data_IF_282263641770
#
_entry.id   IF_282263641770
#
_cell.length_a   1.000
_cell.length_b   1.000
_cell.length_c   1.000
_cell.angle_alpha   90.00
_cell.angle_beta   90.00
_cell.angle_gamma   90.00
#
_symmetry.space_group_name_H-M   'P 1'
#
loop_
_entity.id
_entity.type
_entity.pdbx_description
1 polymer ?
#
# COMPACT_ATOMS: atom_id res chain seq x y z
N UNK A 1 3.77 23.94 22.17
CA UNK A 1 3.54 22.27 22.85
C UNK A 1 2.24 22.43 23.11
N UNK A 2 1.44 21.78 23.27
CA UNK A 2 -0.28 21.47 24.05
C UNK A 2 0.25 20.40 24.65
N UNK A 3 -0.03 20.10 26.09
CA UNK A 3 0.50 19.43 27.08
C UNK A 3 -0.66 18.01 26.70
N UNK A 4 0.05 16.66 27.19
CA UNK A 4 -0.37 16.00 26.87
C UNK A 4 -1.34 15.48 28.20
N UNK A 5 -2.57 15.04 28.34
CA UNK A 5 -3.50 14.92 29.31
C UNK A 5 -3.64 13.01 28.94
N UNK A 6 -2.96 12.50 30.12
CA UNK A 6 -2.99 10.85 30.04
C UNK A 6 -4.42 11.37 30.79
N UNK A 7 -5.24 10.14 30.25
CA UNK A 7 -6.66 9.82 30.76
C UNK A 7 -6.47 9.11 31.96
N UNK A 8 -7.14 8.91 32.85
CA UNK A 8 -7.25 7.96 34.07
C UNK A 8 -7.50 6.04 33.64
N UNK A 9 -6.66 5.82 33.88
CA UNK A 9 -6.81 4.28 33.72
C UNK A 9 -8.18 3.45 34.07
N UNK A 10 -8.94 3.00 32.67
CA UNK A 10 -10.32 2.44 32.82
C UNK A 10 -9.95 1.13 33.76
N UNK A 11 -11.08 0.61 34.80
CA UNK A 11 -11.18 -0.74 35.08
C UNK A 11 -11.16 -1.66 33.81
N UNK A 12 -11.17 -2.85 33.84
CA UNK A 12 -10.41 -4.06 32.86
C UNK A 12 -11.59 -4.31 32.24
N UNK A 13 -13.19 -4.21 33.19
CA UNK A 13 -14.08 -4.57 32.68
C UNK A 13 -14.74 -3.55 31.64
N UNK A 14 -14.60 -2.26 31.74
CA UNK A 14 -15.08 -1.14 30.82
C UNK A 14 -14.85 -1.49 29.47
N UNK A 15 -16.20 -1.23 28.71
CA UNK A 15 -15.75 -1.47 27.35
C UNK A 15 -14.76 -0.78 26.61
N UNK A 16 -14.84 0.49 27.42
CA UNK A 16 -13.41 1.10 26.82
C UNK A 16 -12.03 1.45 27.15
N UNK A 17 -12.01 0.03 27.89
CA UNK A 17 -9.91 0.00 28.71
C UNK A 17 -9.64 -0.90 27.47
N UNK A 18 -7.86 -0.31 28.12
CA UNK A 18 -7.07 -0.24 27.18
C UNK A 18 -5.70 -0.03 28.42
N UNK A 19 -4.96 -1.71 27.61
CA UNK A 19 -3.78 -1.43 29.01
C UNK A 19 -2.72 -0.19 28.94
N UNK A 20 -3.01 0.49 27.82
CA UNK A 20 -1.98 1.31 27.22
C UNK A 20 -2.75 3.18 27.46
N UNK A 21 -1.93 3.68 28.18
CA UNK A 21 -2.06 5.33 28.62
C UNK A 21 -3.06 6.08 27.25
N UNK A 22 -3.66 6.14 26.82
CA UNK A 22 -4.54 7.10 26.39
C UNK A 22 -4.26 8.75 26.28
N UNK A 23 -3.46 8.81 25.61
CA UNK A 23 -3.16 10.01 25.56
C UNK A 23 -4.25 11.11 24.66
N UNK A 24 -5.18 11.20 25.60
CA UNK A 24 -5.99 11.76 24.02
C UNK A 24 -5.65 13.47 23.68
N UNK A 25 -5.23 13.12 22.61
CA UNK A 25 -5.33 14.93 21.94
C UNK A 25 -6.48 15.89 21.97
N UNK A 26 -6.75 16.47 23.09
CA UNK A 26 -8.06 17.34 22.62
C UNK A 26 -8.06 18.34 21.44
N UNK A 27 -8.69 18.76 20.91
CA UNK A 27 -8.90 19.85 19.59
C UNK A 27 -7.96 19.34 18.27
N UNK A 28 -7.89 18.14 18.21
CA UNK A 28 -7.47 17.94 16.91
C UNK A 28 -8.35 18.13 15.77
N UNK A 29 -8.18 19.03 14.72
CA UNK A 29 -9.16 19.21 13.85
C UNK A 29 -9.15 18.17 12.88
N UNK A 30 -10.18 17.63 12.90
CA UNK A 30 -11.16 16.67 11.73
C UNK A 30 -10.71 17.55 10.40
N UNK A 31 -9.56 16.76 9.76
CA UNK A 31 -9.65 17.18 8.27
C UNK A 31 -10.58 16.68 7.32
N UNK A 32 -11.59 17.42 6.30
CA UNK A 32 -12.21 17.43 5.60
C UNK A 32 -11.64 15.84 4.92
N UNK A 33 -12.70 14.98 4.68
CA UNK A 33 -12.06 13.90 4.08
C UNK A 33 -12.82 13.12 2.65
N UNK A 34 -12.98 14.70 2.24
CA UNK A 34 -13.57 14.82 1.02
C UNK A 34 -14.88 13.65 0.42
N UNK A 35 -15.77 13.52 1.53
CA UNK A 35 -17.07 13.00 1.50
C UNK A 35 -16.63 11.45 1.86
N UNK A 36 -16.25 10.91 2.37
CA UNK A 36 -15.49 9.92 3.02
C UNK A 36 -15.65 9.99 4.23
N UNK A 37 -16.49 10.79 5.32
CA UNK A 37 -17.23 10.71 6.32
C UNK A 37 -18.80 10.16 5.87
N UNK A 38 -19.49 10.36 4.53
CA UNK A 38 -20.74 9.78 4.38
C UNK A 38 -20.71 8.20 4.36
N UNK A 39 -19.34 7.55 4.07
CA UNK A 39 -19.17 5.99 4.02
C UNK A 39 -18.78 5.41 5.61
N UNK A 40 -18.51 6.31 6.59
CA UNK A 40 -18.16 5.50 8.19
C UNK A 40 -16.91 5.55 8.14
N UNK A 41 -15.91 5.72 7.11
CA UNK A 41 -14.88 5.85 7.05
C UNK A 41 -13.79 6.78 8.20
N UNK A 42 -12.56 6.19 9.09
CA UNK A 42 -11.91 7.23 9.39
C UNK A 42 -11.70 8.51 9.51
N UNK A 43 -11.49 9.70 9.49
CA UNK A 43 -11.27 10.52 9.11
C UNK A 43 -9.92 10.72 9.40
N UNK A 44 -8.88 11.17 8.53
CA UNK A 44 -7.55 11.47 9.21
C UNK A 44 -7.33 12.45 9.86
N UNK A 45 -7.07 12.36 11.42
CA UNK A 45 -6.63 13.66 12.19
C UNK A 45 -5.15 13.83 12.42
N UNK A 46 -4.72 15.22 12.39
CA UNK A 46 -4.11 15.44 12.34
C UNK A 46 -2.81 15.08 13.37
N UNK A 47 -3.30 14.53 14.11
CA UNK A 47 -2.95 14.03 15.56
C UNK A 47 -3.09 12.49 16.18
N UNK A 48 -3.96 12.06 15.25
CA UNK A 48 -4.18 10.42 15.47
C UNK A 48 -2.81 9.68 15.66
N UNK A 49 -3.02 8.93 16.47
CA UNK A 49 -1.41 8.55 16.61
C UNK A 49 -1.16 7.35 15.33
N UNK A 50 -1.93 6.82 14.36
CA UNK A 50 -1.80 6.50 13.43
C UNK A 50 -1.30 7.38 11.94
N UNK A 51 -1.74 8.69 11.91
CA UNK A 51 -1.43 9.60 11.32
C UNK A 51 -0.47 10.73 11.50
N UNK A 52 0.27 10.77 12.97
CA UNK A 52 1.25 11.65 13.62
C UNK A 52 2.32 12.23 12.75
N UNK A 53 2.80 10.76 12.17
CA UNK A 53 4.32 11.19 11.24
C UNK A 53 3.78 10.98 9.75
N UNK A 54 2.75 10.96 9.12
CA UNK A 54 2.51 11.48 7.74
C UNK A 54 2.13 13.12 7.53
N UNK A 55 1.84 13.69 6.54
CA UNK A 55 1.53 14.75 6.53
C UNK A 55 0.39 14.81 5.63
N UNK A 56 -0.75 14.47 6.28
CA UNK A 56 -2.15 14.49 6.01
C UNK A 56 -2.44 16.36 5.65
N UNK A 57 -1.68 17.24 6.18
CA UNK A 57 -2.39 18.68 5.64
C UNK A 57 -1.82 19.09 4.65
N UNK A 58 -0.71 18.62 4.08
CA UNK A 58 -0.72 18.67 2.56
C UNK A 58 -0.69 17.78 1.84
N UNK A 59 -1.25 16.81 1.84
CA UNK A 59 -1.95 15.98 1.31
C UNK A 59 -3.68 16.78 0.74
N UNK A 60 -4.14 17.14 1.77
CA UNK A 60 -5.57 17.68 1.73
C UNK A 60 -5.82 19.16 1.04
N UNK A 61 -4.39 19.66 1.03
CA UNK A 61 -4.43 20.62 0.63
C UNK A 61 -4.57 21.12 -1.51
N UNK A 62 -4.38 20.26 -2.16
CA UNK A 62 -4.23 19.26 -3.29
C UNK A 62 -5.55 18.80 -3.52
N UNK A 63 -5.93 19.72 -4.71
CA UNK A 63 -7.05 19.22 -5.01
C UNK A 63 -6.98 18.14 -6.38
N UNK A 64 -7.42 16.85 -6.06
CA UNK A 64 -7.15 15.37 -6.79
C UNK A 64 -8.49 15.12 -7.08
N UNK A 65 -9.23 16.05 -7.44
CA UNK A 65 -10.44 16.20 -8.00
C UNK A 65 -10.52 15.21 -10.10
N UNK A 66 -9.64 15.21 -10.21
CA UNK A 66 -9.45 14.72 -11.78
C UNK A 66 -8.94 13.57 -11.50
N UNK A 67 -9.19 12.20 -12.51
CA UNK A 67 -9.11 10.93 -12.04
C UNK A 67 -8.18 10.98 -13.26
N UNK A 68 -7.50 10.00 -13.31
CA UNK A 68 -6.58 9.52 -14.46
C UNK A 68 -7.57 8.55 -14.98
N UNK A 69 -7.20 8.60 -16.36
CA UNK A 69 -8.32 8.43 -17.04
C UNK A 69 -8.82 6.69 -16.88
N UNK A 70 -10.00 6.25 -17.83
CA UNK A 70 -11.00 4.84 -17.38
C UNK A 70 -10.22 4.06 -18.33
N UNK A 71 -9.85 2.38 -17.96
CA UNK A 71 -10.30 1.37 -18.45
C UNK A 71 -8.98 0.57 -19.28
N UNK A 72 -8.57 0.43 -20.58
CA UNK A 72 -7.67 -0.27 -21.05
C UNK A 72 -6.80 0.97 -22.37
N UNK A 73 -6.09 1.37 -22.14
CA UNK A 73 -4.98 2.24 -22.85
C UNK A 73 -4.68 2.05 -24.22
N UNK A 74 -5.39 1.92 -25.46
CA UNK A 74 -4.21 1.72 -26.51
C UNK A 74 -3.29 2.39 -26.70
N UNK A 75 -1.94 1.91 -27.21
CA UNK A 75 -0.60 2.84 -27.01
C UNK A 75 -0.38 3.02 -29.25
N UNK A 76 0.32 3.91 -28.98
CA UNK A 76 1.38 4.32 -30.54
C UNK A 76 2.32 3.26 -30.52
N UNK A 77 2.97 2.94 -31.91
CA UNK A 77 3.96 2.21 -31.64
C UNK A 77 5.33 2.82 -30.61
N UNK A 78 4.89 4.51 -31.52
CA UNK A 78 6.10 5.31 -30.48
C UNK A 78 5.83 5.22 -28.85
N UNK A 79 4.91 5.09 -28.39
CA UNK A 79 4.69 5.46 -27.00
C UNK A 79 4.92 4.05 -26.39
N UNK A 80 4.73 2.88 -26.94
CA UNK A 80 5.20 1.82 -26.78
C UNK A 80 6.51 1.39 -25.90
N UNK A 81 7.71 1.34 -27.34
CA UNK A 81 8.95 1.54 -27.34
C UNK A 81 9.33 2.81 -26.20
N UNK A 82 8.92 3.88 -26.02
CA UNK A 82 8.99 4.72 -24.96
C UNK A 82 9.07 4.22 -23.67
N UNK A 83 7.37 3.81 -23.30
CA UNK A 83 7.46 3.26 -22.09
C UNK A 83 8.06 2.15 -21.57
N UNK A 84 8.13 1.30 -22.67
CA UNK A 84 8.73 -0.02 -22.39
C UNK A 84 10.63 0.30 -21.89
N UNK A 85 10.61 1.15 -22.95
CA UNK A 85 12.43 1.68 -22.12
C UNK A 85 12.69 2.55 -21.14
N UNK A 86 11.25 2.87 -20.90
CA UNK A 86 11.43 3.68 -19.22
C UNK A 86 11.37 2.64 -17.92
N UNK A 87 10.48 1.82 -18.30
CA UNK A 87 10.25 0.53 -17.10
C UNK A 87 11.84 0.05 -17.30
N UNK A 88 12.55 -0.68 -18.25
CA UNK A 88 13.60 -1.17 -18.46
C UNK A 88 14.91 -0.36 -18.04
N UNK A 89 14.62 0.92 -18.04
CA UNK A 89 16.12 1.53 -17.35
C UNK A 89 15.57 1.37 -16.04
N UNK A 90 14.32 1.35 -15.04
CA UNK A 90 14.36 1.40 -13.94
C UNK A 90 14.33 0.21 -13.77
N UNK A 91 14.72 -0.59 -14.44
CA UNK A 91 14.89 -2.40 -13.75
C UNK A 91 13.99 -3.16 -13.46
N UNK A 92 12.75 -3.22 -13.83
CA UNK A 92 11.51 -3.50 -13.74
C UNK A 92 10.92 -4.06 -14.77
N UNK A 93 11.81 -4.03 -15.90
CA UNK A 93 11.21 -5.00 -17.52
C UNK A 93 12.21 -6.45 -17.33
N UNK A 94 11.29 -7.42 -17.24
CA UNK A 94 11.91 -8.50 -18.00
C UNK A 94 11.18 -9.13 -19.16
N UNK A 95 12.35 -9.81 -19.78
CA UNK A 95 11.71 -10.29 -21.40
C UNK A 95 10.75 -11.38 -21.01
N UNK A 96 9.80 -11.94 -21.87
CA UNK A 96 8.62 -12.95 -21.58
C UNK A 96 8.93 -14.28 -21.56
N UNK A 97 10.16 -14.42 -21.76
CA UNK A 97 10.36 -15.94 -21.45
C UNK A 97 11.68 -15.56 -19.95
N UNK A 98 11.77 -14.83 -19.50
CA UNK A 98 11.86 -14.87 -17.89
C UNK A 98 10.99 -14.34 -16.98
N UNK A 99 9.90 -14.11 -17.39
CA UNK A 99 8.56 -13.85 -16.42
C UNK A 99 7.28 -15.03 -16.50
N UNK A 100 6.80 -15.08 -15.84
CA UNK A 100 5.70 -16.01 -15.97
C UNK A 100 4.84 -15.15 -16.83
N UNK A 101 4.10 -13.92 -16.29
CA UNK A 101 3.24 -12.80 -16.94
C UNK A 101 3.76 -11.54 -16.55
N UNK A 102 3.14 -10.53 -17.29
CA UNK A 102 3.79 -9.24 -17.13
C UNK A 102 2.47 -8.60 -17.04
N UNK A 103 1.68 -7.62 -15.88
CA UNK A 103 0.85 -6.97 -16.13
C UNK A 103 1.27 -5.33 -16.23
N UNK A 104 1.11 -4.66 -17.33
CA UNK A 104 1.47 -3.09 -17.25
C UNK A 104 0.06 -2.27 -17.09
N UNK A 105 0.25 -1.38 -16.45
CA UNK A 105 -0.65 -0.19 -16.11
C UNK A 105 0.45 0.98 -16.25
N UNK A 106 -0.58 1.69 -17.19
CA UNK A 106 0.40 3.12 -17.48
C UNK A 106 -0.93 4.08 -16.98
N UNK A 107 -0.58 5.23 -15.92
CA UNK A 107 -1.10 6.22 -16.13
C UNK A 107 -2.47 5.74 -14.57
N UNK A 108 -2.76 4.12 -14.31
CA UNK A 108 -3.84 3.36 -13.89
C UNK A 108 -4.66 2.79 -15.05
N UNK A 109 -4.09 2.97 -16.19
CA UNK A 109 -5.01 2.25 -17.64
C UNK A 109 -4.03 0.82 -17.46
N UNK A 110 -4.82 -0.25 -17.74
CA UNK A 110 -4.30 -1.00 -18.38
C UNK A 110 -3.62 -1.31 -19.99
N UNK A 111 -2.41 -2.01 -20.21
CA UNK A 111 -1.91 -1.49 -21.19
C UNK A 111 -1.93 -2.82 -22.04
N UNK A 112 -2.37 -3.61 -23.02
CA UNK A 112 -1.73 -5.11 -23.78
C UNK A 112 -1.10 -5.16 -23.92
N UNK A 113 -0.73 -4.09 -24.48
CA UNK A 113 0.30 -4.00 -25.84
C UNK A 113 1.60 -4.12 -24.71
N UNK A 114 1.74 -4.20 -23.85
CA UNK A 114 3.28 -4.48 -22.63
C UNK A 114 3.10 -4.95 -21.82
N UNK A 115 2.01 -5.67 -21.82
CA UNK A 115 1.41 -6.86 -20.92
C UNK A 115 1.83 -8.34 -21.48
N UNK A 116 2.30 -9.23 -20.83
CA UNK A 116 1.93 -10.48 -20.78
C UNK A 116 0.89 -11.29 -20.07
N UNK A 117 -0.26 -11.49 -20.40
CA UNK A 117 -1.24 -12.20 -19.75
C UNK A 117 -1.39 -13.83 -19.70
N UNK A 118 -1.85 -14.30 -18.74
CA UNK A 118 -1.94 -15.92 -19.04
C UNK A 118 -3.67 -16.35 -18.67
N UNK A 119 -4.11 -17.44 -18.92
CA UNK A 119 -5.36 -17.75 -17.85
C UNK A 119 -5.51 -17.66 -16.44
N UNK A 120 -4.31 -17.40 -15.87
CA UNK A 120 -4.28 -17.02 -13.86
C UNK A 120 -4.12 -15.83 -14.04
N UNK A 121 -3.28 -15.21 -14.58
CA UNK A 121 -2.84 -13.51 -14.61
C UNK A 121 -3.27 -12.54 -15.68
N UNK A 122 -4.19 -11.51 -15.72
CA UNK A 122 -5.14 -10.98 -16.35
C UNK A 122 -5.38 -9.67 -15.58
N UNK A 123 -5.62 -8.43 -16.31
CA UNK A 123 -6.75 -7.91 -15.96
C UNK A 123 -7.80 -8.35 -16.05
N UNK A 124 -8.95 -7.73 -15.31
CA UNK A 124 -10.23 -8.04 -15.28
C UNK A 124 -11.28 -6.69 -14.98
N UNK A 125 -10.69 -5.21 -15.26
CA UNK A 125 -11.49 -4.43 -15.20
C UNK A 125 -12.07 -3.96 -14.59
N UNK A 126 -12.87 -3.46 -14.11
CA UNK A 126 -13.97 -3.11 -13.15
C UNK A 126 -14.45 -4.24 -12.00
N UNK A 127 -14.22 -3.84 -10.77
CA UNK A 127 -14.36 -4.68 -9.76
C UNK A 127 -16.54 -5.14 -9.75
N UNK A 128 -17.18 -4.40 -11.07
CA UNK A 128 -18.64 -4.75 -11.17
C UNK A 128 -18.78 -5.56 -12.12
N UNK A 129 -17.79 -5.87 -12.91
CA UNK A 129 -17.91 -6.53 -13.85
C UNK A 129 -17.62 -8.02 -13.67
N UNK A 130 -16.93 -8.76 -12.71
CA UNK A 130 -16.70 -9.48 -11.67
C UNK A 130 -17.92 -10.42 -11.62
N UNK A 131 -17.68 -11.13 -11.98
CA UNK A 131 -18.98 -12.57 -12.01
C UNK A 131 -18.91 -13.62 -10.89
N UNK A 132 -17.28 -13.72 -10.68
CA UNK A 132 -17.15 -14.83 -9.61
C UNK A 132 -17.41 -14.12 -8.45
N UNK A 133 -18.12 -14.92 -7.71
CA UNK A 133 -18.90 -14.48 -5.88
C UNK A 133 -17.87 -14.51 -5.12
N UNK A 134 -16.85 -15.56 -4.78
CA UNK A 134 -15.53 -15.19 -4.20
C UNK A 134 -14.71 -14.42 -4.67
N UNK A 135 -14.22 -13.95 -5.76
CA UNK A 135 -13.35 -12.66 -6.41
C UNK A 135 -14.15 -11.48 -6.08
N UNK A 136 -15.42 -11.17 -6.14
CA UNK A 136 -16.05 -10.16 -5.70
C UNK A 136 -16.06 -10.02 -3.49
N UNK A 137 -16.47 -11.07 -3.32
CA UNK A 137 -16.51 -11.12 -1.61
C UNK A 137 -14.77 -10.99 -1.40
N UNK A 138 -13.59 -11.29 -2.02
CA UNK A 138 -11.98 -10.67 -1.68
C UNK A 138 -11.98 -9.06 -1.88
N UNK A 139 -12.52 -8.75 -3.13
CA UNK A 139 -12.31 -7.36 -3.85
C UNK A 139 -12.89 -6.48 -2.49
N UNK A 140 -14.34 -7.06 -2.19
CA UNK A 140 -15.25 -6.67 -1.29
C UNK A 140 -14.18 -5.77 0.07
N UNK A 141 -13.84 -6.65 0.67
CA UNK A 141 -12.76 -6.64 2.16
C UNK A 141 -11.93 -5.60 2.11
N UNK A 142 -12.33 -4.68 3.43
CA UNK A 142 -11.16 -3.17 3.81
C UNK A 142 -10.46 -4.50 4.84
N UNK A 143 -9.43 -3.34 5.38
CA UNK A 143 -8.48 -3.30 5.75
C UNK A 143 -8.57 -3.35 7.50
N UNK A 144 -7.64 -3.81 8.40
CA UNK A 144 -7.94 -2.79 9.56
C UNK A 144 -9.25 -3.70 10.89
N UNK A 145 -9.57 -4.74 10.04
CA UNK A 145 -10.92 -5.05 10.52
C UNK A 145 -12.26 -5.00 10.38
N UNK A 146 -12.08 -3.95 9.16
CA UNK A 146 -13.16 -2.71 9.05
C UNK A 146 -14.34 -3.96 8.13
N UNK A 147 -14.23 -4.85 7.93
CA UNK A 147 -14.69 -6.27 7.85
C UNK A 147 -14.63 -6.91 8.35
N UNK A 148 -15.70 -6.90 9.17
CA UNK A 148 -15.73 -7.82 10.34
C UNK A 148 -15.82 -9.17 10.07
N UNK A 149 -16.40 -10.19 8.90
CA UNK A 149 -16.44 -11.66 8.68
C UNK A 149 -14.62 -11.96 8.24
N UNK A 150 -13.88 -12.90 8.69
CA UNK A 150 -12.87 -13.54 8.45
C UNK A 150 -13.01 -14.05 7.12
N UNK A 151 -11.35 -13.97 6.09
CA UNK A 151 -11.33 -14.68 5.12
C UNK A 151 -11.33 -16.32 4.83
N UNK A 152 -11.26 -16.56 6.38
CA UNK A 152 -11.77 -17.82 6.77
C UNK A 152 -11.79 -18.36 8.03
N UNK A 153 -12.67 -19.01 8.28
CA UNK A 153 -12.70 -19.67 9.81
C UNK A 153 -11.65 -20.14 10.71
N UNK A 154 -11.53 -19.69 11.87
CA UNK A 154 -10.36 -19.58 12.30
C UNK A 154 -10.63 -20.60 13.87
N UNK A 155 -10.09 -22.07 14.08
CA UNK A 155 -10.18 -22.70 15.42
C UNK A 155 -9.81 -22.22 16.42
N UNK A 156 -10.84 -21.91 17.42
CA UNK A 156 -10.45 -21.27 18.70
C UNK A 156 -11.26 -22.56 19.75
N UNK A 157 -10.41 -23.37 20.40
CA UNK A 157 -10.59 -24.63 21.36
C UNK A 157 -11.79 -24.91 20.29
N UNK A 158 -13.05 -25.56 21.31
CA UNK A 158 -13.96 -26.39 20.35
C UNK A 158 -14.83 -25.71 19.30
N UNK A 159 -14.63 -23.95 18.93
CA UNK A 159 -15.84 -23.26 18.25
C UNK A 159 -14.88 -23.21 17.06
N UNK A 160 -15.72 -22.70 15.91
CA UNK A 160 -14.97 -21.99 14.55
C UNK A 160 -15.32 -20.53 14.67
N UNK A 161 -14.29 -19.68 14.87
CA UNK A 161 -14.91 -18.22 14.93
C UNK A 161 -14.54 -17.55 13.31
N UNK A 162 -15.65 -17.26 12.85
CA UNK A 162 -15.54 -16.39 11.74
C UNK A 162 -15.51 -14.73 11.42
N UNK A 163 -15.33 -14.35 12.26
CA UNK A 163 -15.30 -12.36 12.89
C UNK A 163 -14.42 -12.35 13.66
N UNK A 164 -14.04 -11.31 13.45
CA UNK A 164 -12.84 -10.32 14.30
C UNK A 164 -13.05 -10.01 15.25
N UNK A 165 -14.83 -9.44 15.72
CA UNK A 165 -15.32 -9.15 16.57
C UNK A 165 -15.73 -10.13 18.02
N UNK A 166 -15.82 -11.52 17.33
CA UNK A 166 -15.71 -12.67 18.35
C UNK A 166 -14.56 -13.42 18.83
N UNK A 167 -12.92 -12.76 18.05
CA UNK A 167 -11.81 -12.96 18.26
C UNK A 167 -11.67 -12.26 19.62
N UNK A 168 -11.79 -10.68 19.84
CA UNK A 168 -11.95 -9.94 20.41
C UNK A 168 -11.97 -10.60 21.83
N UNK A 169 -10.75 -10.57 22.68
CA UNK A 169 -11.07 -10.54 24.20
C UNK A 169 -9.87 -9.85 24.62
N UNK A 170 -10.14 -9.12 26.35
CA UNK A 170 -9.27 -8.48 26.68
C UNK A 170 -7.75 -8.47 26.69
N UNK A 171 -6.99 -9.15 26.21
CA UNK A 171 -5.80 -9.36 25.76
C UNK A 171 -5.45 -9.70 24.39
N UNK A 172 -6.20 -9.91 23.76
CA UNK A 172 -6.17 -10.20 21.90
C UNK A 172 -7.58 -9.36 21.06
N UNK A 173 -7.82 -8.38 21.58
CA UNK A 173 -8.80 -7.46 20.89
C UNK A 173 -8.10 -6.81 19.86
N UNK A 174 -9.17 -7.11 19.30
CA UNK A 174 -9.19 -6.78 17.19
C UNK A 174 -10.14 -5.25 17.38
N UNK A 175 -11.23 -5.12 18.38
CA UNK A 175 -11.74 -4.50 18.48
C UNK A 175 -13.49 -4.08 17.58
N UNK A 176 -14.04 -2.99 17.79
CA UNK A 176 -15.38 -2.86 17.30
C UNK A 176 -14.31 -1.65 16.32
N UNK A 177 -14.26 -1.53 14.70
CA UNK A 177 -13.47 -1.10 14.05
C UNK A 177 -13.53 0.45 14.46
N UNK A 178 -15.11 0.93 15.02
CA UNK A 178 -14.93 2.50 15.06
C UNK A 178 -14.88 2.77 16.99
N UNK A 179 -14.85 1.93 17.59
CA UNK A 179 -13.18 2.08 19.10
C UNK A 179 -12.51 2.61 19.01
N UNK A 180 -12.37 3.57 20.18
CA UNK A 180 -10.76 4.34 20.08
C UNK A 180 -9.85 3.69 20.17
N UNK A 181 -9.90 2.15 20.68
CA UNK A 181 -8.95 1.14 20.81
C UNK A 181 -8.53 0.44 19.78
N UNK A 182 -9.57 0.35 18.61
CA UNK A 182 -9.35 -0.44 17.66
C UNK A 182 -8.52 1.27 16.44
N UNK A 183 -9.46 2.08 16.56
CA UNK A 183 -8.86 3.29 15.58
C UNK A 183 -7.20 3.89 15.98
N UNK A 184 -6.63 3.14 16.99
CA UNK A 184 -4.94 3.67 17.87
C UNK A 184 -4.83 2.58 17.35
N UNK A 185 -5.11 0.82 16.88
CA UNK A 185 -4.20 -0.28 16.69
C UNK A 185 -4.42 -0.44 15.47
N UNK A 186 -5.28 0.22 14.68
CA UNK A 186 -5.49 -0.03 12.98
C UNK A 186 -4.35 0.91 12.46
N UNK A 187 -3.65 0.64 10.82
CA UNK A 187 -2.93 1.38 10.38
C UNK A 187 -4.08 2.46 9.60
N UNK A 188 -5.19 2.58 9.19
CA UNK A 188 -5.45 3.78 9.16
C UNK A 188 -5.69 3.79 7.37
N UNK A 189 -5.90 2.75 7.20
CA UNK A 189 -5.98 2.68 5.63
C UNK A 189 -7.09 2.31 4.84
N UNK A 190 -8.22 1.76 5.96
CA UNK A 190 -9.55 2.05 5.52
C UNK A 190 -10.41 2.13 4.74
N UNK A 191 -10.07 3.51 4.90
CA UNK A 191 -10.40 4.64 4.12
C UNK A 191 -10.47 5.08 2.98
N UNK A 192 -8.80 4.72 2.90
CA UNK A 192 -8.06 4.91 1.69
C UNK A 192 -8.51 3.29 0.60
N UNK A 193 -8.35 2.57 1.02
CA UNK A 193 -8.85 0.96 0.93
C UNK A 193 -10.51 1.15 -0.05
N UNK A 194 -11.22 1.46 1.06
CA UNK A 194 -12.67 1.50 0.65
C UNK A 194 -12.85 2.68 -0.70
N UNK A 195 -12.19 4.01 -0.31
CA UNK A 195 -11.89 5.28 -1.56
C UNK A 195 -11.27 4.13 -3.11
N UNK A 196 -10.14 3.26 -2.92
CA UNK A 196 -9.78 2.46 -3.96
C UNK A 196 -10.75 1.61 -4.32
N UNK A 197 -11.54 0.71 -3.56
CA UNK A 197 -12.39 -0.09 -4.10
C UNK A 197 -13.38 0.74 -5.06
N UNK A 198 -13.98 1.93 -4.32
CA UNK A 198 -15.30 2.62 -5.44
C UNK A 198 -14.20 3.26 -6.62
N UNK A 199 -13.14 3.92 -6.61
CA UNK A 199 -12.58 4.37 -7.75
C UNK A 199 -11.47 3.90 -8.43
N UNK A 200 -11.21 2.20 -8.28
CA UNK A 200 -10.49 1.49 -9.27
C UNK A 200 -11.57 1.25 -10.68
N UNK A 201 -10.50 1.12 -11.30
CA UNK A 201 -11.68 0.99 -13.10
C UNK A 201 -10.53 -0.45 -12.99
N UNK A 202 -9.48 -0.84 -13.20
CA UNK A 202 -8.97 -1.74 -13.41
C UNK A 202 -7.99 -2.95 -12.22
N UNK A 203 -8.30 -4.06 -12.60
CA UNK A 203 -7.65 -4.72 -11.30
C UNK A 203 -6.96 -6.02 -12.08
N UNK A 204 -4.99 -6.04 -11.57
CA UNK A 204 -4.34 -7.24 -11.75
C UNK A 204 -4.63 -8.04 -11.31
N UNK A 205 -5.42 -8.98 -11.95
CA UNK A 205 -6.02 -10.16 -10.98
C UNK A 205 -5.01 -11.74 -11.43
N UNK A 206 -4.92 -12.30 -10.09
CA UNK A 206 -3.65 -13.25 -10.56
C UNK A 206 -4.23 -14.43 -9.23
N UNK A 207 -4.42 -15.47 -9.99
CA UNK A 207 -5.37 -16.50 -9.81
C UNK A 207 -4.40 -17.84 -9.64
N UNK A 208 -3.06 -18.29 -8.92
CA UNK A 208 -2.34 -19.33 -9.11
C UNK A 208 -2.96 -20.51 -8.59
N UNK A 209 -2.94 -21.79 -9.55
CA UNK A 209 -3.50 -22.94 -9.85
C UNK A 209 -3.36 -23.92 -8.42
N UNK A 210 -3.72 -24.60 -7.79
CA UNK A 210 -3.59 -25.79 -7.03
C UNK A 210 -1.95 -26.31 -7.17
N UNK A 211 -1.24 -26.21 -6.78
CA UNK A 211 -0.05 -27.18 -6.71
C UNK A 211 0.88 -26.34 -7.78
N UNK A 212 0.34 -25.05 -8.45
CA UNK A 212 1.30 -24.31 -9.35
C UNK A 212 2.81 -24.08 -9.19
N UNK A 213 3.69 -24.60 -9.93
CA UNK A 213 5.40 -24.59 -9.37
C UNK A 213 5.37 -26.05 -8.25
N UNK A 214 4.00 -26.65 -8.15
CA UNK A 214 4.74 -27.63 -6.62
C UNK A 214 6.02 -28.61 -7.00
N UNK A 215 6.05 -29.01 -8.36
CA UNK A 215 7.27 -29.32 -9.17
C UNK A 215 8.83 -29.25 -8.89
N UNK A 216 9.10 -28.02 -9.22
CA UNK A 216 10.39 -26.84 -8.76
C UNK A 216 10.87 -27.55 -7.13
N UNK A 217 11.99 -27.41 -7.30
CA UNK A 217 12.80 -28.20 -6.33
C UNK A 217 12.70 -27.19 -5.45
N UNK A 218 13.46 -27.36 -4.12
CA UNK A 218 12.72 -26.11 -2.94
C UNK A 218 14.65 -24.97 -3.30
N UNK A 219 15.39 -25.46 -4.28
CA UNK A 219 16.05 -24.46 -4.32
C UNK A 219 15.95 -23.44 -5.59
N UNK A 220 15.26 -23.79 -6.49
CA UNK A 220 14.30 -22.95 -7.75
C UNK A 220 13.43 -22.42 -7.40
N UNK A 221 13.35 -21.10 -7.43
CA UNK A 221 12.56 -20.65 -7.38
C UNK A 221 11.08 -20.14 -8.42
N UNK A 222 10.00 -19.75 -8.75
CA UNK A 222 9.04 -19.98 -9.83
C UNK A 222 9.62 -19.02 -10.52
N UNK A 223 9.74 -18.55 -11.82
CA UNK A 223 9.72 -17.04 -12.40
C UNK A 223 8.77 -16.12 -12.20
N UNK A 224 9.17 -14.77 -11.76
CA UNK A 224 8.52 -13.64 -11.60
C UNK A 224 7.00 -13.52 -12.24
N UNK A 225 6.23 -12.97 -11.61
CA UNK A 225 4.63 -12.83 -12.18
C UNK A 225 5.21 -11.05 -12.03
N UNK A 226 5.04 -9.97 -12.95
CA UNK A 226 5.46 -8.38 -12.68
C UNK A 226 3.88 -7.97 -12.28
N UNK A 227 3.67 -7.17 -11.78
CA UNK A 227 2.82 -6.26 -12.32
C UNK A 227 3.07 -4.29 -11.41
N UNK A 228 3.61 -4.06 -13.30
CA UNK A 228 3.72 -2.72 -13.19
C UNK A 228 3.25 -1.50 -13.16
N UNK A 229 3.08 -0.50 -12.39
CA UNK A 229 2.29 0.90 -12.16
C UNK A 229 3.54 1.67 -12.92
N UNK A 230 3.24 2.28 -14.15
CA UNK A 230 3.44 2.89 -14.77
C UNK A 230 3.48 4.40 -14.30
N UNK A 231 3.54 5.68 -14.06
CA UNK A 231 3.59 6.98 -13.77
C UNK A 231 3.88 7.63 -14.22
N UNK A 232 3.01 8.81 -15.34
CA UNK A 232 3.91 9.72 -16.41
C UNK A 232 3.79 11.01 -15.10
N UNK A 233 4.75 11.56 -15.34
CA UNK A 233 4.80 13.28 -14.67
C UNK A 233 3.16 13.91 -14.61
N UNK A 234 2.34 13.83 -15.66
CA UNK A 234 1.45 14.39 -15.87
C UNK A 234 0.12 13.42 -15.09
N UNK A 235 0.43 12.39 -14.64
CA UNK A 235 -0.85 11.47 -14.48
C UNK A 235 -1.82 10.99 -15.61
N UNK A 236 -1.88 10.82 -16.59
CA UNK A 236 -1.77 10.54 -18.00
C UNK A 236 -3.44 11.73 -18.35
N UNK A 237 -2.69 13.11 -17.60
CA UNK A 237 -3.80 13.82 -18.29
C UNK A 237 -3.29 15.10 -18.67
N UNK A 238 -3.62 15.83 -19.64
CA UNK A 238 -2.00 16.95 -20.45
C UNK A 238 -3.07 18.27 -19.98
N UNK A 239 -2.28 19.40 -19.14
CA UNK A 239 -2.47 20.68 -18.86
C UNK A 239 -3.43 20.54 -17.83
N UNK A 240 -3.23 20.80 -16.82
CA UNK A 240 -4.34 20.88 -15.72
C UNK A 240 -3.96 22.20 -15.16
N UNK A 241 -5.30 23.24 -14.80
CA UNK A 241 -5.01 24.33 -13.91
C UNK A 241 -3.96 23.77 -12.54
N UNK A 242 -2.62 24.73 -12.88
CA UNK A 242 -1.80 24.55 -11.50
C UNK A 242 -2.17 24.05 -10.17
N UNK A 243 -2.86 24.35 -9.59
CA UNK A 243 -3.57 24.06 -8.48
C UNK A 243 -4.81 23.00 -8.43
N UNK A 244 -4.66 21.88 -9.22
CA UNK A 244 -5.51 20.37 -9.78
C UNK A 244 -3.86 19.89 -9.67
N UNK A 245 -4.30 18.60 -9.31
CA UNK A 245 -3.79 17.28 -9.71
C UNK A 245 -4.55 16.23 -9.53
N UNK A 246 -3.55 14.91 -10.49
CA UNK A 246 -4.44 13.62 -10.64
C UNK A 246 -4.16 12.58 -9.14
N UNK A 247 -5.94 11.50 -9.02
CA UNK A 247 -5.63 10.62 -8.45
C UNK A 247 -5.42 9.16 -9.57
N UNK A 248 -4.74 8.42 -9.24
CA UNK A 248 -4.62 7.17 -9.47
C UNK A 248 -5.60 6.17 -8.52
N UNK A 249 -6.01 4.83 -9.09
CA UNK A 249 -6.31 4.10 -7.51
C UNK A 249 -6.36 2.58 -8.39
N UNK A 250 -4.67 1.94 -8.67
CA UNK A 250 -4.38 0.55 -8.96
C UNK A 250 -4.76 -0.16 -8.04
N UNK A 251 -5.32 -1.41 -8.32
CA UNK A 251 -5.69 -2.50 -7.59
C UNK A 251 -5.01 -3.99 -8.06
N UNK A 252 -4.50 -4.82 -7.18
CA UNK A 252 -4.11 -5.95 -7.08
C UNK A 252 -4.68 -7.01 -6.47
N UNK A 253 -5.48 -7.76 -6.60
CA UNK A 253 -5.49 -9.22 -6.08
C UNK A 253 -5.04 -10.24 -6.45
N UNK A 254 -4.13 -11.29 -6.08
CA UNK A 254 -3.55 -12.34 -6.01
C UNK A 254 -4.47 -13.56 -4.91
N UNK A 255 -4.43 -14.35 -5.18
CA UNK A 255 -5.34 -15.97 -5.00
C UNK A 255 -4.09 -16.87 -5.20
N UNK A 256 -4.00 -17.37 -4.24
CA UNK A 256 -2.81 -18.46 -4.06
C UNK A 256 -3.27 -19.76 -3.34
N UNK A 257 -3.88 -20.60 -4.85
CA UNK A 257 -4.40 -22.12 -4.28
C UNK A 257 -3.70 -23.13 -3.67
N UNK A 258 -4.44 -24.13 -3.23
CA UNK A 258 -3.93 -25.04 -2.16
C UNK A 258 -2.24 -25.81 -3.07
N UNK A 259 -1.36 -25.43 -1.89
CA UNK A 259 0.10 -25.98 -2.56
C UNK A 259 0.80 -24.96 -3.39
N UNK A 260 0.31 -23.91 -4.24
CA UNK A 260 0.68 -22.92 -5.15
C UNK A 260 1.85 -22.44 -4.57
N UNK A 261 3.24 -22.36 -5.98
CA UNK A 261 4.04 -21.43 -5.14
C UNK A 261 4.01 -20.38 -6.26
N UNK A 262 4.36 -19.13 -6.08
CA UNK A 262 4.07 -18.00 -6.73
C UNK A 262 5.33 -16.75 -6.35
N UNK A 263 5.98 -16.24 -7.08
CA UNK A 263 6.65 -14.95 -6.90
C UNK A 263 5.60 -13.40 -7.53
N UNK A 264 5.03 -12.98 -6.61
CA UNK A 264 5.09 -11.41 -7.11
C UNK A 264 6.15 -10.39 -7.25
N UNK A 265 6.45 -9.44 -8.28
CA UNK A 265 7.07 -8.41 -8.09
C UNK A 265 6.04 -7.23 -8.53
N UNK A 266 5.72 -6.61 -7.66
CA UNK A 266 4.81 -5.26 -7.79
C UNK A 266 5.64 -3.94 -8.29
N UNK A 267 5.65 -3.18 -9.02
CA UNK A 267 6.53 -2.06 -8.90
C UNK A 267 5.44 -0.74 -9.28
N UNK A 268 6.00 0.51 -8.64
CA UNK A 268 5.44 1.72 -9.11
C UNK A 268 6.45 2.34 -9.63
N UNK A 269 6.66 2.95 -10.82
CA UNK A 269 7.65 3.92 -11.79
C UNK A 269 7.06 4.84 -11.85
N UNK A 270 8.33 5.97 -12.42
CA UNK A 270 7.92 6.80 -12.83
C UNK A 270 8.57 6.97 -14.43
N UNK A 271 7.78 7.01 -14.99
CA UNK A 271 7.97 7.03 -16.79
C UNK A 271 8.78 8.45 -17.04
N UNK A 272 8.52 9.21 -16.40
CA UNK A 272 9.37 10.61 -16.71
C UNK A 272 9.51 10.86 -18.35
N UNK A 273 9.07 11.95 -18.90
CA UNK A 273 8.97 12.15 -20.15
C UNK A 273 9.61 13.82 -20.28
N UNK A 274 10.89 13.59 -20.57
CA UNK A 274 11.31 15.10 -20.54
C UNK A 274 10.56 16.59 -21.12
N UNK A 275 10.34 17.45 -20.62
CA UNK A 275 9.73 18.30 -21.45
C UNK A 275 8.20 18.67 -21.06
N UNK A 276 7.69 17.44 -20.28
CA UNK A 276 6.35 17.51 -19.90
C UNK A 276 5.55 18.16 -18.22
N UNK A 277 4.60 18.59 -18.96
CA UNK A 277 3.80 19.34 -17.67
C UNK A 277 3.78 18.30 -16.41
N UNK A 278 4.27 18.63 -15.28
CA UNK A 278 4.35 17.62 -13.91
C UNK A 278 2.56 18.64 -12.96
N UNK A 279 2.12 17.23 -13.08
CA UNK A 279 0.63 17.29 -12.00
C UNK A 279 0.88 16.93 -10.93
N UNK A 280 0.65 17.85 -10.00
CA UNK A 280 0.57 16.39 -8.63
C UNK A 280 -0.19 15.53 -8.58
N UNK A 281 -0.06 14.15 -8.17
CA UNK A 281 -0.22 13.24 -7.75
C UNK A 281 -0.79 12.70 -6.67
N UNK A 282 -2.16 11.88 -6.21
CA UNK A 282 -2.35 11.08 -5.66
C UNK A 282 -2.58 9.52 -6.47
N UNK A 283 -1.67 8.63 -5.70
CA UNK A 283 -1.90 7.18 -6.06
C UNK A 283 -2.11 6.63 -4.37
N UNK A 284 -3.05 5.78 -5.03
CA UNK A 284 -3.78 5.08 -3.85
C UNK A 284 -4.09 3.74 -4.14
N UNK A 285 -2.82 2.60 -3.90
CA UNK A 285 -3.00 1.56 -4.35
C UNK A 285 -3.26 0.88 -3.74
N UNK A 286 -3.62 -0.33 -3.43
CA UNK A 286 -4.37 -1.41 -2.71
C UNK A 286 -4.17 -3.02 -3.24
N UNK A 287 -3.56 -3.72 -2.37
CA UNK A 287 -2.99 -4.68 -2.71
C UNK A 287 -3.71 -6.05 -1.93
N UNK A 288 -4.18 -6.95 -2.72
CA UNK A 288 -4.54 -7.76 -1.20
C UNK A 288 -4.38 -9.42 -1.91
N UNK A 289 -4.05 -10.08 -0.88
CA UNK A 289 -3.30 -11.37 -1.19
C UNK A 289 -4.19 -12.66 0.11
N UNK A 290 -4.73 -13.18 -0.96
CA UNK A 290 -5.24 -14.76 -0.38
C UNK A 290 -4.73 -15.96 -0.34
N UNK A 291 -3.95 -16.46 0.58
CA UNK A 291 -2.74 -17.71 0.44
C UNK A 291 -3.58 -18.96 1.41
N UNK A 292 -4.09 -19.90 0.19
CA UNK A 292 -4.46 -21.21 0.66
C UNK A 292 -3.75 -22.14 1.51
N UNK A 293 -3.87 -23.55 1.35
CA UNK A 293 -3.39 -24.29 2.32
C UNK A 293 -2.01 -24.96 1.99
N UNK A 294 -1.17 -24.77 2.62
CA UNK A 294 0.62 -24.95 2.14
C UNK A 294 1.34 -24.12 0.62
N UNK A 295 0.34 -23.34 0.56
CA UNK A 295 0.76 -22.07 -0.05
C UNK A 295 1.72 -21.42 0.15
N UNK A 296 3.08 -21.16 -0.67
CA UNK A 296 3.72 -20.02 -0.68
C UNK A 296 4.21 -18.84 -1.63
N UNK A 297 3.98 -17.90 -0.60
CA UNK A 297 3.93 -16.75 -2.12
C UNK A 297 4.90 -16.07 -1.56
N UNK A 298 6.00 -15.09 -2.25
CA UNK A 298 6.74 -14.46 -2.18
C UNK A 298 6.36 -13.35 -3.11
N UNK A 299 6.94 -11.86 -2.38
CA UNK A 299 6.02 -10.46 -2.68
C UNK A 299 7.31 -9.51 -2.60
N UNK A 300 7.66 -9.21 -3.26
CA UNK A 300 8.40 -8.20 -3.75
C UNK A 300 7.84 -6.94 -4.26
N UNK A 301 7.77 -5.33 -3.13
CA UNK A 301 6.69 -4.37 -3.68
C UNK A 301 7.71 -3.48 -3.86
N UNK A 302 7.77 -2.79 -4.87
CA UNK A 302 9.14 -1.43 -4.95
C UNK A 302 8.36 -0.20 -5.16
N UNK A 303 8.93 1.05 -4.23
CA UNK A 303 7.85 2.15 -5.29
C UNK A 303 9.41 3.45 -5.13
N UNK A 304 9.20 3.11 -6.59
CA UNK A 304 10.72 3.89 -7.14
C UNK A 304 9.86 5.16 -8.35
N UNK A 305 8.93 5.45 -7.86
CA UNK A 305 8.81 7.16 -8.49
C UNK A 305 9.48 8.10 -8.53
N UNK A 306 10.37 7.90 -7.80
CA UNK A 306 11.46 8.21 -7.64
C UNK A 306 11.19 10.08 -7.13
N UNK A 307 12.52 10.50 -6.95
CA UNK A 307 12.34 12.27 -6.71
C UNK A 307 13.78 12.81 -6.47
N UNK A 308 14.23 13.91 -7.54
CA UNK A 308 15.73 14.42 -7.35
C UNK A 308 15.81 14.66 -5.77
N UNK A 309 16.78 14.38 -5.61
CA UNK A 309 17.19 15.25 -4.24
C UNK A 309 18.13 16.19 -4.23
N UNK A 310 18.10 17.72 -4.10
CA UNK A 310 18.71 18.73 -4.06
C UNK A 310 19.77 18.89 -2.86
N UNK A 311 21.02 18.45 -3.70
CA UNK A 311 22.29 19.21 -3.24
C UNK A 311 22.34 20.08 -2.37
N UNK A 312 23.09 19.80 -1.22
CA UNK A 312 23.35 21.16 0.16
C UNK A 312 22.20 21.57 0.92
N UNK A 313 21.29 19.70 0.97
CA UNK A 313 19.76 20.43 1.83
C UNK A 313 20.79 19.91 3.06
N UNK A 314 22.44 19.28 3.25
CA UNK A 314 22.55 19.28 4.60
C UNK A 314 23.43 20.49 5.25
N UNK A 315 23.41 21.70 3.99
CA UNK A 315 24.08 22.65 4.34
C UNK A 315 23.33 23.73 5.34
N UNK A 316 23.97 24.34 6.34
CA UNK A 316 23.31 25.52 7.33
C UNK A 316 23.22 26.67 6.02
N UNK A 317 21.92 27.78 6.52
CA UNK A 317 21.91 29.04 5.71
C UNK A 317 23.18 29.45 5.34
N UNK A 318 24.51 29.37 6.52
CA UNK A 318 25.53 30.90 6.44
C UNK A 318 26.68 30.06 5.58
N UNK A 319 26.17 28.47 5.08
CA UNK A 319 27.13 28.10 4.73
C UNK A 319 27.32 28.27 3.15
N UNK A 320 25.62 29.10 2.17
CA UNK A 320 25.54 28.99 0.99
C UNK A 320 26.22 30.83 0.96
N UNK A 321 26.62 30.76 -0.49
CA UNK A 321 27.11 32.30 -0.75
C UNK A 321 26.11 33.24 -1.31
N UNK A 322 25.94 34.66 -0.97
CA UNK A 322 24.99 35.56 -0.76
C UNK A 322 24.27 35.59 -1.90
N UNK A 323 24.13 34.71 -3.04
CA UNK A 323 23.54 34.27 -4.52
C UNK A 323 22.83 33.08 -4.18
N UNK A 324 23.51 32.23 -3.63
CA UNK A 324 22.92 30.99 -3.96
C UNK A 324 21.84 30.86 -3.56
N UNK A 325 20.82 30.12 -4.28
CA UNK A 325 19.17 29.40 -3.77
C UNK A 325 19.31 28.85 -2.95
N UNK A 326 18.89 28.93 -1.49
CA UNK A 326 18.48 28.03 -0.91
C UNK A 326 17.98 26.52 -0.80
N UNK A 327 18.68 25.37 -0.42
CA UNK A 327 18.07 23.90 -1.11
C UNK A 327 16.82 23.97 -0.72
N UNK A 328 16.58 24.20 0.87
CA UNK A 328 15.24 24.49 1.46
C UNK A 328 14.07 25.02 0.05
N UNK A 329 14.48 26.42 -0.22
CA UNK A 329 13.79 27.14 -1.46
C UNK A 329 13.48 26.38 -2.56
N UNK A 330 14.23 25.62 -3.24
CA UNK A 330 14.45 24.99 -4.34
C UNK A 330 13.30 23.56 -4.03
N UNK A 331 13.47 23.46 -2.71
CA UNK A 331 12.17 21.75 -2.28
C UNK A 331 11.19 22.30 -2.26
N UNK A 332 10.89 23.77 -1.62
CA UNK A 332 9.79 24.15 -1.43
C UNK A 332 8.35 25.16 -2.56
N UNK A 333 9.51 24.68 -3.66
CA UNK A 333 8.81 25.18 -4.85
C UNK A 333 8.61 23.55 -5.80
N UNK A 334 8.90 22.59 -5.32
CA UNK A 334 8.88 21.62 -6.45
C UNK A 334 7.29 21.29 -6.54
N UNK A 335 6.58 20.74 -7.47
CA UNK A 335 5.50 20.26 -7.70
C UNK A 335 5.48 19.01 -7.32
N UNK A 336 6.54 17.62 -7.50
CA UNK A 336 6.89 16.61 -7.15
C UNK A 336 6.80 16.57 -5.76
N UNK A 337 7.02 17.41 -4.74
CA UNK A 337 6.53 17.06 -3.33
C UNK A 337 5.69 17.60 -3.00
N UNK A 338 4.66 17.79 -3.94
CA UNK A 338 2.81 17.62 -3.65
C UNK A 338 2.44 16.23 -3.76
N UNK A 339 3.42 15.54 -4.58
CA UNK A 339 2.79 14.03 -4.66
C UNK A 339 2.51 13.43 -3.03
N UNK A 340 1.48 12.49 -3.28
CA UNK A 340 1.34 11.83 -2.35
C UNK A 340 0.18 10.33 -2.77
N UNK A 341 1.69 9.43 -2.67
CA UNK A 341 1.79 7.88 -2.49
C UNK A 341 1.60 7.10 -1.42
N UNK A 342 0.02 6.03 -1.33
CA UNK A 342 -0.51 5.45 -0.82
C UNK A 342 -0.33 4.32 -0.90
N UNK A 343 -0.32 3.26 -0.23
CA UNK A 343 -0.21 1.87 -0.52
C UNK A 343 -0.52 1.04 0.58
N UNK A 344 -1.68 0.38 0.39
CA UNK A 344 -2.58 -0.17 1.22
C UNK A 344 -2.31 -2.06 0.72
N UNK A 345 -1.33 -2.43 1.76
CA UNK A 345 -0.95 -4.48 1.39
C UNK A 345 -1.54 -4.98 2.49
N UNK A 346 -2.58 -5.85 1.57
CA UNK A 346 -3.28 -6.75 2.74
C UNK A 346 -3.42 -8.09 2.40
N UNK A 347 -2.66 -8.96 3.35
CA UNK A 347 -2.47 -10.56 3.18
C UNK A 347 -3.33 -11.09 4.47
N UNK A 348 -3.99 -12.01 3.88
CA UNK A 348 -4.62 -13.55 4.16
C UNK A 348 -4.31 -14.20 4.34
N UNK A 349 -3.24 -14.97 5.02
CA UNK A 349 -3.42 -16.47 5.23
C UNK A 349 -3.85 -17.69 5.60
N UNK A 350 -5.04 -18.14 4.91
CA UNK A 350 -6.09 -18.46 5.09
C UNK A 350 -6.01 -20.26 5.20
N UNK A 351 -4.98 -20.97 4.79
CA UNK A 351 -4.42 -21.97 4.92
C UNK A 351 -3.54 -22.51 6.00
N UNK A 352 -4.14 -23.81 6.31
CA UNK A 352 -2.75 -24.56 7.06
C UNK A 352 -1.59 -24.24 6.30
N UNK A 353 -0.46 -24.11 6.97
CA UNK A 353 0.85 -24.42 6.78
C UNK A 353 1.21 -23.50 5.46
N UNK A 354 0.52 -22.77 5.48
CA UNK A 354 0.32 -21.52 4.30
C UNK A 354 1.66 -20.32 4.38
N UNK A 355 2.42 -19.88 3.37
CA UNK A 355 3.21 -18.75 3.94
C UNK A 355 3.24 -17.46 3.07
N UNK A 356 3.54 -16.59 3.71
CA UNK A 356 4.16 -15.16 2.95
C UNK A 356 4.88 -14.84 3.11
N UNK A 357 5.83 -14.33 2.46
CA UNK A 357 7.29 -13.35 2.42
C UNK A 357 7.20 -12.52 1.70
N UNK A 358 6.95 -11.35 2.42
CA UNK A 358 6.98 -10.00 2.17
C UNK A 358 8.59 -9.23 1.78
N UNK A 359 9.15 -8.44 0.68
CA UNK A 359 10.20 -7.12 0.78
C UNK A 359 9.40 -5.94 0.23
N UNK A 360 9.20 -5.22 0.50
CA UNK A 360 8.72 -4.12 0.99
C UNK A 360 9.48 -2.95 0.51
N UNK A 361 10.04 -1.97 -0.76
CA UNK A 361 10.78 -1.10 -0.60
C UNK A 361 10.41 0.20 -1.06
N UNK A 362 10.63 1.38 -0.14
CA UNK A 362 10.35 2.50 -0.48
C UNK A 362 11.53 3.54 -0.75
N UNK A 363 11.90 3.48 -2.08
CA UNK A 363 13.21 4.13 -2.39
C UNK A 363 12.64 5.69 -3.10
N UNK A 364 12.55 6.24 -1.95
CA UNK A 364 12.59 7.95 -1.96
C UNK A 364 11.92 8.63 -3.14
N UNK A 365 10.97 7.71 -3.50
CA UNK A 365 9.39 8.74 -4.21
C UNK A 365 9.17 9.92 -3.90
N UNK A 366 8.06 10.70 -4.83
CA UNK A 366 7.98 12.08 -5.07
C UNK A 366 6.70 12.36 -3.62
N UNK A 367 7.40 13.36 -2.68
CA UNK A 367 6.34 13.80 -2.15
C UNK A 367 6.48 13.02 -0.74
N UNK A 368 5.59 12.57 -1.05
CA UNK A 368 4.90 11.88 0.19
C UNK A 368 4.31 10.35 0.53
N UNK A 369 5.35 9.63 0.93
CA UNK A 369 4.77 8.23 0.72
C UNK A 369 4.38 7.81 2.11
N UNK A 370 3.44 6.92 2.15
CA UNK A 370 2.77 5.62 3.01
C UNK A 370 2.33 4.07 2.68
N UNK A 371 3.61 3.31 3.25
CA UNK A 371 3.23 2.29 3.09
C UNK A 371 2.96 1.12 3.98
N UNK A 372 1.89 1.05 4.27
CA UNK A 372 1.00 0.29 4.97
C UNK A 372 0.98 -1.49 4.74
N UNK A 373 1.42 -2.47 5.70
CA UNK A 373 1.34 -3.72 5.37
C UNK A 373 0.50 -4.24 6.56
N UNK A 374 -0.81 -5.01 6.43
CA UNK A 374 -1.76 -6.20 6.93
C UNK A 374 -1.42 -7.47 6.72
N UNK A 375 -0.84 -8.26 7.59
CA UNK A 375 -0.88 -9.76 7.69
C UNK A 375 -1.51 -10.38 8.54
N UNK A 376 -2.68 -11.31 8.30
CA UNK A 376 -3.68 -12.01 9.15
C UNK A 376 -2.88 -13.43 9.10
N UNK A 377 -2.71 -14.12 9.67
CA UNK A 377 -2.33 -15.89 10.07
C UNK A 377 -3.16 -16.13 10.74
N UNK A 378 -4.40 -16.72 9.60
CA UNK A 378 -5.99 -17.12 10.11
C UNK A 378 -5.60 -18.57 10.75
N UNK A 379 -4.61 -19.40 10.04
CA UNK A 379 -4.33 -20.97 10.61
C UNK A 379 -3.70 -21.71 10.61
N UNK A 380 -3.62 -22.50 11.46
CA UNK A 380 -2.08 -23.23 12.04
C UNK A 380 -1.43 -23.40 11.42
N UNK A 381 -0.17 -23.31 12.19
CA UNK A 381 1.24 -23.39 11.45
C UNK A 381 1.40 -22.27 10.20
N UNK A 382 0.58 -21.24 10.11
CA UNK A 382 0.92 -19.87 9.23
C UNK A 382 2.42 -19.76 9.21
N UNK A 383 2.58 -18.98 8.12
CA UNK A 383 4.05 -18.35 8.14
C UNK A 383 3.95 -16.86 7.86
N UNK A 384 4.99 -15.83 8.27
CA UNK A 384 4.62 -14.30 7.52
C UNK A 384 6.29 -13.66 7.64
N UNK A 385 6.89 -13.96 6.74
CA UNK A 385 8.49 -12.90 6.89
C UNK A 385 7.77 -11.72 6.07
N UNK A 386 8.79 -10.42 7.12
CA UNK A 386 8.00 -9.48 6.47
C UNK A 386 9.39 -8.43 6.63
N UNK A 387 10.11 -8.23 5.26
CA UNK A 387 11.48 -7.41 5.50
C UNK A 387 10.82 -5.57 4.80
N UNK A 388 10.74 -4.90 5.29
CA UNK A 388 10.56 -3.45 4.96
C UNK A 388 12.17 -3.16 4.77
N UNK A 389 12.06 -1.84 3.56
CA UNK A 389 12.93 -0.87 3.34
C UNK A 389 12.59 0.36 3.17
N UNK A 390 13.31 1.79 3.28
CA UNK A 390 12.67 2.92 3.11
C UNK A 390 13.96 3.41 3.39
N UNK A 391 14.09 4.13 1.99
CA UNK A 391 15.24 5.03 1.42
C UNK A 391 14.11 6.44 1.25
N UNK A 392 14.84 7.81 2.18
CA UNK A 392 14.27 9.04 1.94
C UNK A 392 15.70 9.88 1.87
N UNK A 393 15.48 11.02 0.64
CA UNK A 393 16.08 12.13 0.84
C UNK A 393 16.12 13.44 0.94
N UNK A 394 16.32 14.60 0.95
CA UNK A 394 16.07 16.29 0.85
C UNK A 394 15.05 15.92 1.54
N UNK A 395 14.08 17.03 0.87
CA UNK A 395 12.80 16.94 1.63
C UNK A 395 11.71 15.83 1.82
N UNK A 396 12.08 14.65 1.57
CA UNK A 396 11.09 13.56 1.37
C UNK A 396 10.79 13.00 2.48
N UNK A 397 9.11 12.76 2.59
CA UNK A 397 8.85 12.06 3.66
C UNK A 397 8.11 10.88 3.19
N UNK A 398 9.02 10.05 4.32
CA UNK A 398 8.05 8.30 4.35
C UNK A 398 7.54 7.91 5.44
N UNK A 399 6.91 6.93 5.20
CA UNK A 399 5.89 5.92 6.60
C UNK A 399 5.27 4.79 5.99
N UNK A 400 6.14 3.76 7.07
CA UNK A 400 5.78 2.54 6.45
C UNK A 400 5.72 1.67 8.13
N UNK A 401 4.45 0.74 7.53
CA UNK A 401 3.44 0.80 8.39
C UNK A 401 3.49 -1.20 8.41
N UNK A 402 3.44 -1.72 9.70
CA UNK A 402 3.30 -3.18 9.59
C UNK A 402 2.61 -3.46 10.69
N UNK A 403 1.04 -4.22 10.30
CA UNK A 403 0.50 -5.00 11.08
C UNK A 403 0.66 -6.68 10.84
N UNK A 404 0.80 -7.21 11.91
CA UNK A 404 0.70 -8.61 11.77
C UNK A 404 -0.18 -9.88 13.13
N UNK A 405 -1.32 -10.04 12.27
CA UNK A 405 -2.00 -10.88 13.44
C UNK A 405 -1.75 -11.86 13.20
N UNK A 406 -1.38 -12.46 14.42
CA UNK A 406 -1.65 -13.97 15.27
C UNK A 406 -2.68 -14.54 15.73
N UNK A 407 -3.14 -14.75 14.58
CA UNK A 407 -4.82 -15.35 15.17
C UNK A 407 -5.20 -16.83 15.41
N UNK A 408 -4.62 -17.81 14.32
CA UNK A 408 -4.43 -19.48 14.73
C UNK A 408 -3.22 -19.70 15.80
N UNK A 409 -3.14 -20.77 16.24
CA UNK A 409 -2.16 -21.32 16.99
C UNK A 409 -0.95 -21.69 16.25
N UNK A 410 0.11 -21.74 16.98
CA UNK A 410 1.28 -22.29 16.18
C UNK A 410 1.85 -21.76 15.10
N UNK A 411 1.28 -20.22 14.57
CA UNK A 411 1.45 -19.08 13.62
C UNK A 411 2.85 -18.68 14.02
N UNK A 412 3.72 -18.35 12.69
CA UNK A 412 5.05 -17.47 13.28
C UNK A 412 5.10 -16.56 12.41
N UNK A 413 6.49 -15.80 12.93
CA UNK A 413 6.36 -14.14 11.74
C UNK A 413 7.98 -13.77 12.39
N UNK A 414 8.68 -13.36 11.15
CA UNK A 414 9.27 -13.24 11.50
C UNK A 414 9.68 -11.08 10.90
N UNK A 415 10.17 -10.43 11.04
CA UNK A 415 10.14 -9.23 10.89
C UNK A 415 11.38 -8.47 10.75
N UNK A 416 12.09 -7.65 9.95
CA UNK A 416 12.95 -6.96 9.65
C UNK A 416 12.71 -5.35 9.38
N UNK A 417 13.08 -4.07 9.70
CA UNK A 417 12.94 -2.98 9.10
C UNK A 417 14.27 -2.21 9.02
N UNK A 418 14.59 -2.01 8.12
CA UNK A 418 15.83 -1.12 7.69
C UNK A 418 15.31 0.20 6.96
N UNK A 419 15.83 1.44 7.58
CA UNK A 419 15.53 2.88 7.33
C UNK A 419 16.73 3.68 6.80
N UNK A 420 16.79 4.20 5.71
CA UNK A 420 18.07 5.07 5.28
C UNK A 420 17.65 6.45 5.30
N UNK A 421 17.87 7.34 5.45
CA UNK A 421 17.45 8.61 5.72
C UNK A 421 18.74 9.69 5.65
N UNK A 422 18.63 10.50 4.72
CA UNK A 422 19.58 11.46 4.31
C UNK A 422 19.01 13.01 4.10
N UNK A 423 19.78 14.42 4.31
CA UNK A 423 19.65 14.95 4.34
C UNK A 423 18.12 15.97 5.35
N UNK A 424 17.03 16.55 4.74
CA UNK A 424 16.31 16.84 6.09
C UNK A 424 14.76 16.02 5.72
N UNK A 425 15.23 14.87 4.71
CA UNK A 425 14.27 14.10 4.98
C UNK A 425 13.64 13.31 6.44
N UNK A 426 12.50 13.03 6.07
CA UNK A 426 11.95 12.15 7.54
C UNK A 426 11.06 11.00 7.40
N UNK A 427 11.44 9.90 7.95
CA UNK A 427 11.07 8.45 7.86
C UNK A 427 10.22 8.20 9.26
N UNK A 428 9.63 7.34 9.06
CA UNK A 428 8.44 6.96 10.10
C UNK A 428 8.13 5.64 9.88
N UNK A 429 8.73 4.47 10.95
CA UNK A 429 8.06 2.94 10.94
C UNK A 429 7.24 3.10 12.17
N UNK A 430 6.21 2.25 11.83
CA UNK A 430 5.52 1.54 12.87
C UNK A 430 5.20 0.35 12.48
N UNK A 431 5.34 -0.74 13.38
CA UNK A 431 5.32 -2.15 13.19
C UNK A 431 3.91 -2.85 14.80
N UNK A 432 3.40 -3.43 14.47
CA UNK A 432 2.58 -4.15 15.46
C UNK A 432 2.61 -5.41 15.18
N UNK A 433 2.50 -6.38 16.24
CA UNK A 433 2.47 -7.83 16.21
C UNK A 433 1.36 -8.10 17.27
#
# INVERSE_FOLDING_TARGET
>A
PVALVNEKALPVDDPDYTPFVSTKLPWTPLVPAYGLEEFGLPVPRRNAETWRHFDVAGMVQQDYSVQSGEGTVELSSEEIEKYQAGIEASGNWLDDDECEARLVYVDGKFSSDLSKTTDWAHNIGSIDDVSDEDTKSYLGRLTDGFTDKLATEVPCNDDMLSSYSKLSKPNHNLGDPTSQFAINAQQGTACFAAMNTYKTQSVAYVKAPAKHNEELDELTSPKPLLIINAVSSSGGVEALDASKGVACHPRTLVVAEDGARVSVVQACVDIETEGSTVNPKLYNGYTQMFIKGTANVTHSYLEETGGVVTAGVEKTDDEFEEDETLARDIEATRPALKDTHLEAIDIHVMGEEGAYTGAIMGLGGNGRIRIALSVSLLRSKSHASVNGFSLAGGAQRTDMKTNIHHVAQGTSSAQMQKNMIGGRATGSFRGRI
#
